data_IF_415817444676
#
_entry.id   IF_415817444676
#
_cell.length_a   1.000
_cell.length_b   1.000
_cell.length_c   1.000
_cell.angle_alpha   90.00
_cell.angle_beta   90.00
_cell.angle_gamma   90.00
#
_symmetry.space_group_name_H-M   'P 1'
#
loop_
_entity.id
_entity.type
_entity.pdbx_description
1 polymer ?
#
# COMPACT_ATOMS: atom_id res chain seq x y z
N UNK A 1 -14.66 11.20 3.18
CA UNK A 1 -13.63 11.92 3.05
C UNK A 1 -12.90 11.99 1.81
N UNK A 2 -12.82 10.70 1.11
CA UNK A 2 -12.41 10.52 -0.79
C UNK A 2 -13.14 11.21 -1.48
N UNK A 3 -14.94 11.27 -1.37
CA UNK A 3 -15.76 11.55 -1.69
C UNK A 3 -15.32 13.47 -2.36
N UNK A 4 -14.89 13.67 -1.33
CA UNK A 4 -14.87 15.72 -1.40
C UNK A 4 -13.45 16.19 -2.28
N UNK A 5 -12.23 15.08 -1.98
CA UNK A 5 -11.25 15.56 -2.60
C UNK A 5 -11.17 15.16 -4.36
N UNK A 6 -12.20 13.99 -5.00
CA UNK A 6 -11.60 13.65 -6.09
C UNK A 6 -13.19 13.99 -6.70
N UNK A 7 -13.47 14.34 -7.61
CA UNK A 7 -15.03 14.93 -8.05
C UNK A 7 -15.12 13.67 -9.23
N UNK A 8 -14.25 13.14 -9.59
CA UNK A 8 -14.63 12.14 -10.85
C UNK A 8 -14.08 10.35 -10.57
N UNK A 9 -14.72 10.45 -9.29
CA UNK A 9 -14.31 8.79 -8.61
C UNK A 9 -15.76 7.74 -9.39
N UNK A 10 -14.71 6.72 -10.18
CA UNK A 10 -15.51 5.88 -11.05
C UNK A 10 -15.46 4.70 -9.73
N UNK A 11 -17.06 3.67 -9.46
CA UNK A 11 -17.22 2.37 -9.01
C UNK A 11 -17.46 1.05 -9.94
N UNK A 12 -16.67 0.34 -10.31
CA UNK A 12 -16.34 -0.70 -10.94
C UNK A 12 -16.18 -2.10 -10.19
N UNK A 13 -17.61 -2.96 -10.40
CA UNK A 13 -18.29 -4.51 -9.66
C UNK A 13 -17.33 -5.24 -10.65
N UNK A 14 -17.28 -6.04 -10.26
CA UNK A 14 -17.47 -7.15 -11.05
C UNK A 14 -18.63 -7.59 -11.97
N UNK A 15 -18.31 -8.37 -13.11
CA UNK A 15 -19.57 -8.93 -14.15
C UNK A 15 -19.70 -10.00 -13.69
N UNK A 16 -21.48 -10.91 -14.37
CA UNK A 16 -20.95 -12.21 -14.86
C UNK A 16 -20.10 -12.45 -16.38
N UNK A 17 -20.83 -13.91 -16.98
CA UNK A 17 -20.32 -13.88 -18.19
C UNK A 17 -21.21 -12.88 -18.87
N UNK A 18 -22.30 -12.50 -19.09
CA UNK A 18 -23.00 -11.77 -19.78
C UNK A 18 -22.68 -10.31 -19.39
N UNK A 19 -21.92 -9.98 -18.55
CA UNK A 19 -21.41 -8.52 -18.28
C UNK A 19 -22.58 -7.70 -17.92
N UNK A 20 -23.46 -8.70 -16.82
CA UNK A 20 -23.93 -8.19 -15.65
C UNK A 20 -23.16 -7.73 -14.30
N UNK A 21 -23.62 -6.25 -13.79
CA UNK A 21 -22.78 -6.23 -12.84
C UNK A 21 -23.13 -7.13 -11.34
N UNK A 22 -22.44 -7.37 -10.69
CA UNK A 22 -23.13 -8.66 -9.37
C UNK A 22 -22.76 -7.52 -8.04
N UNK A 23 -24.09 -7.04 -8.06
CA UNK A 23 -24.36 -6.31 -6.93
C UNK A 23 -24.88 -7.08 -5.47
N UNK A 24 -24.68 -6.16 -4.57
CA UNK A 24 -24.53 -7.17 -3.58
C UNK A 24 -25.41 -7.03 -2.49
N UNK A 25 -26.60 -7.54 -3.36
CA UNK A 25 -28.48 -7.18 -3.33
C UNK A 25 -28.45 -8.62 -2.72
N UNK A 26 -27.83 -9.76 -3.20
CA UNK A 26 -28.37 -11.40 -3.21
C UNK A 26 -27.78 -11.75 -1.39
N UNK A 27 -28.91 -11.78 -0.57
CA UNK A 27 -28.05 -12.90 0.76
C UNK A 27 -27.79 -14.13 0.59
N UNK A 28 -26.78 -14.41 0.12
CA UNK A 28 -26.08 -15.56 -0.05
C UNK A 28 -24.95 -15.99 0.92
N UNK A 29 -25.23 -16.37 2.16
CA UNK A 29 -24.37 -16.92 3.05
C UNK A 29 -23.32 -17.84 2.41
N UNK A 30 -22.21 -17.45 2.03
CA UNK A 30 -20.82 -17.77 2.20
C UNK A 30 -19.78 -16.88 1.36
N UNK A 31 -18.54 -16.80 2.34
CA UNK A 31 -17.27 -16.13 2.23
C UNK A 31 -16.97 -15.27 1.24
N UNK A 32 -16.42 -13.57 1.98
CA UNK A 32 -16.10 -12.66 0.99
C UNK A 32 -16.80 -11.81 0.09
N UNK A 33 -16.61 -10.22 1.10
CA UNK A 33 -17.15 -9.46 0.31
C UNK A 33 -16.71 -8.84 -0.85
N UNK A 34 -16.92 -8.96 -2.20
CA UNK A 34 -16.64 -8.51 -3.00
C UNK A 34 -16.33 -6.75 -2.70
N UNK A 35 -14.82 -6.64 -2.72
CA UNK A 35 -15.05 -5.29 -2.80
C UNK A 35 -14.95 -4.49 -3.93
N UNK A 36 -15.22 -3.65 -4.15
CA UNK A 36 -15.56 -2.59 -5.50
C UNK A 36 -14.45 -2.05 -5.67
N UNK A 37 -13.65 -1.98 -7.04
CA UNK A 37 -12.54 -1.26 -7.57
C UNK A 37 -13.39 0.27 -8.05
N UNK A 38 -12.22 0.93 -6.95
CA UNK A 38 -12.89 2.61 -7.28
C UNK A 38 -11.46 3.09 -7.97
N UNK A 39 -11.67 3.84 -8.98
CA UNK A 39 -11.03 4.35 -9.52
C UNK A 39 -11.34 6.15 -10.43
N UNK A 40 -10.31 6.39 -10.55
CA UNK A 40 -10.65 7.59 -10.88
C UNK A 40 -9.24 8.56 -11.71
N UNK A 41 -9.71 9.50 -12.98
CA UNK A 41 -8.75 10.05 -14.25
C UNK A 41 -7.63 10.57 -12.97
N UNK A 42 -6.19 9.68 -13.54
CA UNK A 42 -5.16 10.40 -13.27
C UNK A 42 -4.66 9.58 -11.92
N UNK A 43 -5.59 8.54 -11.18
CA UNK A 43 -5.31 7.78 -10.31
C UNK A 43 -4.05 6.96 -11.31
N UNK A 44 -3.06 6.63 -9.81
CA UNK A 44 -1.90 5.91 -10.16
C UNK A 44 -2.13 4.63 -10.03
N UNK A 45 -2.04 3.10 -10.64
CA UNK A 45 -2.72 1.92 -10.79
C UNK A 45 -1.88 0.95 -11.28
N UNK A 46 -1.70 0.09 -11.16
CA UNK A 46 -0.79 -1.15 -10.93
C UNK A 46 -1.78 -2.48 -12.13
N UNK A 47 -1.10 -3.04 -13.12
CA UNK A 47 -1.94 -3.85 -13.59
C UNK A 47 -1.56 -5.80 -13.00
N UNK A 48 -2.51 -6.16 -12.38
CA UNK A 48 -2.36 -7.02 -10.93
C UNK A 48 -2.47 -8.42 -12.29
N UNK A 49 -2.91 -9.04 -13.49
CA UNK A 49 -2.73 -9.86 -14.25
C UNK A 49 -1.38 -9.86 -15.45
N UNK A 50 -1.38 -11.04 -15.61
CA UNK A 50 -0.63 -11.23 -17.32
C UNK A 50 -1.35 -11.13 -18.75
N UNK A 51 -1.31 -9.90 -18.82
CA UNK A 51 -2.16 -9.50 -19.98
C UNK A 51 -1.44 -10.25 -21.59
N UNK A 52 -0.17 -9.38 -21.82
CA UNK A 52 0.34 -9.80 -22.94
C UNK A 52 1.93 -9.92 -22.34
N UNK A 53 2.57 -10.62 -22.17
CA UNK A 53 4.46 -11.36 -21.24
C UNK A 53 5.25 -10.95 -22.49
N UNK A 54 4.88 -11.22 -23.69
CA UNK A 54 6.18 -10.66 -24.67
C UNK A 54 5.72 -9.03 -24.78
N UNK A 55 4.58 -8.55 -24.64
CA UNK A 55 4.71 -7.11 -24.85
C UNK A 55 5.20 -6.45 -23.93
N UNK A 56 5.57 -6.91 -22.66
CA UNK A 56 5.48 -6.58 -21.12
C UNK A 56 4.47 -5.90 -20.19
N UNK A 57 3.46 -5.84 -20.78
CA UNK A 57 1.95 -6.06 -20.16
C UNK A 57 1.53 -7.42 -19.19
N UNK A 58 2.53 -7.29 -17.99
CA UNK A 58 2.19 -8.19 -16.86
C UNK A 58 1.78 -8.00 -15.63
N UNK A 59 1.73 -8.50 -14.67
CA UNK A 59 1.84 -8.41 -13.48
C UNK A 59 2.48 -7.22 -12.88
N UNK A 60 2.03 -6.11 -12.20
CA UNK A 60 2.89 -5.22 -11.29
C UNK A 60 3.64 -4.57 -12.50
N UNK A 61 2.93 -4.06 -13.56
CA UNK A 61 3.34 -2.95 -14.72
C UNK A 61 2.51 -1.87 -13.90
N UNK A 62 3.28 -0.62 -13.84
CA UNK A 62 2.56 0.73 -12.65
C UNK A 62 2.37 1.58 -14.23
N UNK A 63 1.11 2.29 -13.65
CA UNK A 63 0.95 3.76 -15.11
C UNK A 63 -0.25 4.38 -13.93
N UNK A 64 -0.80 5.30 -14.88
CA UNK A 64 -1.68 6.26 -14.26
C UNK A 64 -2.94 6.29 -15.27
N UNK A 65 -4.36 6.11 -14.96
CA UNK A 65 -5.27 6.26 -15.58
C UNK A 65 -5.21 7.68 -16.42
N UNK A 66 -5.27 7.19 -17.95
CA UNK A 66 -5.79 8.63 -18.73
C UNK A 66 -6.97 8.91 -19.08
N UNK A 67 -7.82 7.76 -19.31
CA UNK A 67 -8.95 7.89 -19.88
C UNK A 67 -10.01 6.47 -19.66
N UNK A 68 -11.59 6.82 -19.64
CA UNK A 68 -12.37 6.14 -19.51
C UNK A 68 -13.28 5.85 -20.75
N UNK A 69 -13.26 4.58 -21.64
CA UNK A 69 -14.07 4.66 -22.43
C UNK A 69 -15.59 4.14 -22.26
N UNK A 70 -16.63 4.80 -22.81
CA UNK A 70 -17.79 4.43 -22.58
C UNK A 70 -18.30 3.57 -23.53
N UNK A 71 -19.04 3.09 -23.27
CA UNK A 71 -19.66 2.11 -24.82
C UNK A 71 -21.34 2.64 -24.66
N UNK A 72 -21.99 2.06 -26.66
CA UNK A 72 -23.10 2.80 -26.49
C UNK A 72 -24.16 2.73 -25.19
N UNK A 73 -23.81 1.66 -24.02
CA UNK A 73 -24.92 1.36 -23.42
C UNK A 73 -24.75 2.46 -21.66
N UNK A 74 -23.75 3.36 -22.08
CA UNK A 74 -23.37 4.24 -20.88
C UNK A 74 -22.31 3.72 -19.90
N UNK A 75 -22.10 2.31 -20.54
CA UNK A 75 -21.33 1.65 -19.72
C UNK A 75 -20.12 1.78 -19.86
N UNK A 76 -18.89 1.64 -19.09
CA UNK A 76 -17.10 1.63 -19.37
C UNK A 76 -17.20 0.38 -19.67
N UNK A 77 -16.49 0.00 -21.00
CA UNK A 77 -16.15 -1.44 -21.48
C UNK A 77 -14.29 -0.84 -21.58
N UNK A 78 -13.81 0.03 -21.30
CA UNK A 78 -11.61 0.06 -21.42
C UNK A 78 -11.84 1.22 -20.79
N UNK A 79 -10.75 0.57 -19.97
CA UNK A 79 -9.68 1.78 -19.31
C UNK A 79 -8.32 2.09 -20.06
N UNK A 80 -8.03 3.10 -20.33
CA UNK A 80 -7.00 4.40 -21.13
C UNK A 80 -6.02 4.16 -20.02
N UNK A 81 -4.35 3.44 -19.86
CA UNK A 81 -3.61 3.97 -18.79
C UNK A 81 -1.99 4.68 -19.87
N UNK A 82 -1.72 4.93 -18.90
CA UNK A 82 -0.04 5.53 -19.67
C UNK A 82 0.46 4.85 -18.39
N UNK A 83 1.33 3.59 -19.23
CA UNK A 83 2.31 2.86 -18.31
C UNK A 83 3.87 3.57 -17.90
N UNK A 84 4.45 3.78 -17.06
CA UNK A 84 5.82 4.25 -16.53
C UNK A 84 6.72 4.17 -17.32
N UNK A 85 7.10 2.71 -17.98
CA UNK A 85 7.97 2.76 -18.65
C UNK A 85 7.30 2.42 -20.41
N UNK A 86 8.09 3.34 -21.43
CA UNK A 86 7.12 3.54 -22.47
C UNK A 86 7.38 2.09 -23.52
N UNK A 87 8.32 1.28 -22.66
CA UNK A 87 8.61 0.22 -23.70
C UNK A 87 7.31 -0.82 -23.65
N UNK A 88 6.76 -0.70 -22.55
CA UNK A 88 5.48 -1.19 -22.47
C UNK A 88 4.47 -1.48 -23.16
N UNK A 89 3.72 -2.38 -23.73
CA UNK A 89 2.39 -2.19 -24.50
C UNK A 89 3.06 -1.80 -26.27
N UNK A 90 3.99 -1.66 -26.57
CA UNK A 90 4.38 -1.07 -27.81
C UNK A 90 3.83 -2.05 -29.01
N UNK A 91 3.12 -3.13 -28.99
CA UNK A 91 2.71 -3.68 -29.86
C UNK A 91 1.29 -3.75 -29.76
N UNK A 92 0.51 -3.88 -27.90
CA UNK A 92 -0.88 -3.19 -27.92
C UNK A 92 -1.22 -2.31 -28.44
N UNK A 93 -0.45 -1.04 -28.68
CA UNK A 93 -0.74 0.05 -28.84
C UNK A 93 -1.16 0.63 -30.49
N UNK A 94 -0.23 -0.04 -31.19
CA UNK A 94 -0.54 -0.43 -32.76
C UNK A 94 -1.55 -1.41 -33.07
N UNK A 95 -1.94 -1.99 -32.51
CA UNK A 95 -2.98 -2.67 -33.06
C UNK A 95 -3.98 -2.45 -31.91
N UNK A 96 -4.59 -2.07 -30.78
CA UNK A 96 -5.62 -1.25 -30.31
C UNK A 96 -6.45 -0.25 -30.95
N UNK A 97 -7.64 -0.52 -31.29
CA UNK A 97 -8.48 0.35 -31.58
C UNK A 97 -8.82 1.94 -31.11
N UNK A 98 -8.53 1.69 -30.05
CA UNK A 98 -8.61 2.69 -28.86
C UNK A 98 -7.11 3.62 -28.18
N UNK A 99 -6.35 2.96 -28.82
CA UNK A 99 -4.77 3.48 -28.27
C UNK A 99 -4.09 4.50 -29.84
N UNK A 100 -4.54 4.14 -30.91
CA UNK A 100 -3.87 5.00 -31.91
C UNK A 100 -2.32 5.08 -32.33
N UNK A 101 -1.77 4.14 -31.51
CA UNK A 101 -0.62 4.55 -31.46
C UNK A 101 0.12 5.38 -30.50
N UNK A 102 -0.98 5.97 -30.00
CA UNK A 102 0.01 6.96 -29.13
C UNK A 102 0.33 6.11 -27.40
N UNK A 103 0.99 6.62 -26.66
CA UNK A 103 1.92 5.88 -25.70
C UNK A 103 0.97 5.53 -24.80
N UNK A 104 -0.08 4.73 -24.63
CA UNK A 104 -1.19 4.40 -23.77
C UNK A 104 -1.46 3.10 -23.97
N UNK A 105 -2.46 2.16 -23.36
CA UNK A 105 -2.63 0.99 -23.26
C UNK A 105 -4.37 0.78 -22.90
N UNK A 106 -4.76 0.05 -23.54
CA UNK A 106 -6.52 -0.34 -23.59
C UNK A 106 -6.62 -1.54 -22.38
N UNK A 107 -7.14 -1.48 -20.93
CA UNK A 107 -7.01 -2.30 -20.30
C UNK A 107 -8.81 -2.87 -20.11
N UNK A 108 -9.37 -4.16 -20.50
CA UNK A 108 -10.11 -4.57 -20.74
C UNK A 108 -10.78 -5.45 -19.26
N UNK A 109 -12.11 -5.50 -18.90
CA UNK A 109 -12.10 -6.96 -17.99
C UNK A 109 -11.69 -8.17 -18.34
N UNK A 110 -10.71 -8.58 -17.03
CA UNK A 110 -10.29 -10.15 -17.67
C UNK A 110 -11.23 -10.82 -16.44
N UNK A 111 -11.43 -12.71 -17.12
CA UNK A 111 -11.91 -13.21 -15.93
C UNK A 111 -10.91 -13.98 -15.00
N UNK A 112 -11.37 -14.08 -13.64
CA UNK A 112 -10.54 -14.64 -12.60
C UNK A 112 -9.90 -15.83 -12.94
N UNK A 113 -8.72 -15.63 -13.82
CA UNK A 113 -7.71 -17.06 -13.62
C UNK A 113 -7.48 -17.83 -11.97
N UNK A 114 -7.32 -18.85 -11.71
CA UNK A 114 -7.11 -19.70 -10.92
C UNK A 114 -5.89 -19.25 -9.99
N UNK A 115 -5.19 -18.10 -9.83
CA UNK A 115 -4.19 -17.45 -9.61
C UNK A 115 -4.16 -16.69 -7.82
N UNK A 116 -5.32 -17.02 -7.79
CA UNK A 116 -5.34 -16.81 -5.94
C UNK A 116 -5.61 -18.25 -5.59
N UNK A 117 -4.73 -18.77 -4.93
CA UNK A 117 -4.84 -19.87 -4.05
C UNK A 117 -5.54 -20.10 -2.52
N UNK A 118 -6.32 -19.28 -3.08
CA UNK A 118 -7.88 -19.16 -2.14
C UNK A 118 -9.03 -20.35 -2.71
N UNK A 119 -8.59 -21.54 -1.64
CA UNK A 119 -9.12 -22.91 -1.82
C UNK A 119 -10.27 -23.17 -2.03
N UNK A 120 -10.94 -22.10 -2.84
CA UNK A 120 -12.62 -21.92 -2.76
C UNK A 120 -13.70 -21.71 -3.48
N UNK A 121 -12.99 -22.23 -5.25
CA UNK A 121 -12.82 -21.66 -6.62
C UNK A 121 -13.47 -22.42 -7.57
N UNK A 122 -14.63 -23.60 -7.55
CA UNK A 122 -14.82 -24.50 -7.80
C UNK A 122 -16.11 -23.44 -8.83
N UNK A 123 -17.17 -22.39 -8.01
CA UNK A 123 -17.76 -21.28 -8.52
C UNK A 123 -17.75 -20.35 -9.14
N UNK A 124 -16.79 -19.96 -9.51
CA UNK A 124 -16.02 -18.41 -9.79
C UNK A 124 -15.71 -18.78 -11.69
N UNK A 125 -16.35 -20.07 -12.40
CA UNK A 125 -16.11 -19.93 -13.38
C UNK A 125 -16.93 -18.81 -14.16
N UNK A 126 -16.11 -17.68 -14.88
CA UNK A 126 -16.56 -17.04 -15.73
C UNK A 126 -17.07 -15.05 -15.30
N UNK A 127 -16.31 -14.93 -13.77
CA UNK A 127 -16.83 -13.51 -13.70
C UNK A 127 -15.27 -12.55 -13.49
N UNK A 128 -15.58 -11.56 -14.31
CA UNK A 128 -14.74 -11.00 -14.92
C UNK A 128 -14.44 -9.01 -13.99
N UNK A 129 -12.93 -8.50 -13.90
CA UNK A 129 -13.03 -7.32 -13.50
C UNK A 129 -11.96 -7.24 -14.02
N UNK A 130 -11.77 -5.28 -14.01
CA UNK A 130 -10.69 -5.17 -14.39
C UNK A 130 -8.92 -4.92 -14.22
N UNK A 131 -8.02 -5.90 -14.56
CA UNK A 131 -7.00 -6.54 -13.63
C UNK A 131 -6.31 -5.15 -13.17
N UNK A 132 -6.71 -4.00 -12.20
CA UNK A 132 -5.98 -2.97 -11.86
C UNK A 132 -6.41 -2.66 -10.10
N UNK A 133 -5.76 -2.47 -9.62
CA UNK A 133 -5.45 -1.80 -8.11
C UNK A 133 -4.75 -0.29 -8.56
N UNK A 134 -4.97 0.18 -7.27
CA UNK A 134 -4.37 1.80 -6.74
C UNK A 134 -3.16 1.51 -6.38
N UNK A 135 -2.12 1.78 -7.02
CA UNK A 135 -0.36 1.80 -6.65
C UNK A 135 0.00 3.30 -6.05
N UNK A 136 -0.35 3.93 -5.54
CA UNK A 136 0.35 5.20 -4.98
C UNK A 136 1.66 4.48 -3.95
N UNK A 137 1.33 3.28 -2.71
CA UNK A 137 2.46 2.54 -2.41
C UNK A 137 2.09 1.21 -2.99
N UNK A 138 2.78 0.21 -2.69
CA UNK A 138 3.39 -1.07 -2.61
C UNK A 138 4.19 -1.46 -1.54
N UNK A 139 3.22 -2.54 -0.64
CA UNK A 139 4.76 -3.67 -0.21
C UNK A 139 5.64 -3.44 -0.88
N UNK A 140 7.32 -4.06 -0.30
CA UNK A 140 7.70 -4.55 -0.90
C UNK A 140 8.16 -6.14 -1.08
N UNK A 141 7.34 -6.94 -0.66
CA UNK A 141 6.94 -7.72 -1.52
C UNK A 141 6.59 -7.79 -2.66
N UNK A 142 5.34 -6.93 -3.22
CA UNK A 142 4.68 -6.75 -4.48
C UNK A 142 5.38 -5.53 -5.19
N UNK A 143 6.31 -5.32 -4.92
CA UNK A 143 8.02 -4.67 -5.79
C UNK A 143 9.02 -6.15 -5.97
N UNK A 144 8.47 -6.94 -5.61
CA UNK A 144 9.56 -7.80 -5.75
C UNK A 144 9.59 -8.29 -7.71
N UNK A 145 10.83 -7.66 -8.01
CA UNK A 145 10.82 -8.19 -9.34
C UNK A 145 10.43 -6.82 -10.47
N UNK A 146 9.96 -5.98 -9.94
CA UNK A 146 10.00 -4.55 -10.86
C UNK A 146 10.75 -3.77 -10.94
N UNK A 147 11.10 -2.99 -11.89
CA UNK A 147 11.79 -1.93 -12.31
C UNK A 147 11.09 -0.58 -12.23
N UNK A 148 11.58 0.62 -11.07
CA UNK A 148 11.20 1.73 -11.34
C UNK A 148 12.14 2.60 -10.82
N UNK A 149 12.07 4.01 -12.06
CA UNK A 149 12.68 4.91 -11.88
C UNK A 149 12.98 5.80 -10.96
N UNK A 150 12.14 5.96 -10.09
CA UNK A 150 11.90 6.44 -8.41
C UNK A 150 11.13 5.69 -7.70
N UNK A 151 12.24 5.47 -6.42
CA UNK A 151 11.15 5.06 -5.10
C UNK A 151 11.46 5.94 -3.81
N UNK A 152 10.41 6.54 -3.30
CA UNK A 152 10.28 6.92 -2.06
C UNK A 152 10.49 5.75 -0.67
N UNK A 153 11.20 5.57 -0.38
CA UNK A 153 11.33 4.49 1.02
C UNK A 153 11.42 5.24 1.89
N UNK A 154 10.87 4.99 2.81
CA UNK A 154 10.80 5.67 4.24
C UNK A 154 11.14 4.73 5.18
N UNK A 155 11.87 4.98 6.35
CA UNK A 155 12.04 3.54 7.55
C UNK A 155 12.91 2.24 7.14
N UNK A 156 13.67 2.33 6.13
CA UNK A 156 14.17 1.02 5.88
C UNK A 156 15.27 0.97 7.03
N UNK A 157 15.56 -0.11 7.61
CA UNK A 157 15.98 -0.49 8.50
C UNK A 157 16.93 -1.72 8.15
N UNK A 158 18.24 -1.81 7.82
CA UNK A 158 18.89 -3.05 7.79
C UNK A 158 19.26 -3.54 8.52
N UNK A 159 18.76 -4.98 8.82
CA UNK A 159 19.47 -5.64 9.98
C UNK A 159 20.68 -6.34 9.50
N UNK A 160 21.44 -6.85 9.88
CA UNK A 160 22.49 -7.98 9.45
C UNK A 160 23.27 -7.69 8.15
N UNK A 161 22.96 -6.27 8.45
CA UNK A 161 24.02 -5.79 6.67
C UNK A 161 25.54 -6.37 6.56
N UNK A 162 25.55 -7.78 5.73
CA UNK A 162 26.69 -8.22 5.39
C UNK A 162 27.01 -7.12 4.45
N UNK A 163 27.62 -6.31 4.74
CA UNK A 163 28.66 -5.10 3.74
C UNK A 163 29.42 -5.88 2.33
N UNK A 164 30.44 -6.66 3.09
CA UNK A 164 31.07 -7.93 2.20
C UNK A 164 30.08 -8.47 0.99
N UNK A 165 28.78 -8.48 0.88
CA UNK A 165 27.85 -8.89 -0.49
C UNK A 165 27.04 -7.56 -0.98
N UNK A 166 27.52 -6.92 -0.96
CA UNK A 166 27.35 -5.50 -1.42
C UNK A 166 28.36 -5.14 -2.66
N UNK A 167 28.46 -5.72 -3.64
CA UNK A 167 28.82 -5.06 -4.89
C UNK A 167 28.30 -3.70 -5.54
N UNK A 168 29.66 -2.56 -5.19
CA UNK A 168 29.18 -1.60 -5.64
C UNK A 168 30.40 -1.27 -7.16
N UNK A 169 28.92 -1.40 -8.32
CA UNK A 169 29.10 -1.21 -9.79
C UNK A 169 30.27 0.16 -9.93
N UNK A 170 31.47 0.19 -10.35
CA UNK A 170 31.96 1.16 -10.75
C UNK A 170 31.76 2.07 -11.40
N UNK A 171 30.75 1.84 -12.52
CA UNK A 171 29.61 2.65 -12.56
C UNK A 171 29.06 3.74 -12.00
N UNK A 172 28.51 3.70 -10.59
CA UNK A 172 28.12 3.77 -9.72
C UNK A 172 28.28 5.60 -9.81
N UNK A 173 29.32 6.08 -9.23
CA UNK A 173 29.54 7.51 -9.57
C UNK A 173 28.85 8.31 -10.26
N UNK A 174 29.63 8.06 -11.81
CA UNK A 174 28.57 8.65 -13.09
C UNK A 174 26.67 8.15 -12.83
N UNK A 175 26.48 7.30 -12.43
CA UNK A 175 25.11 6.99 -12.11
C UNK A 175 24.57 8.11 -11.29
N UNK A 176 24.83 8.29 -10.40
CA UNK A 176 24.55 8.89 -9.22
C UNK A 176 24.59 10.44 -9.32
N UNK A 177 25.72 10.97 -10.14
CA UNK A 177 25.68 12.43 -10.80
C UNK A 177 24.83 12.86 -11.96
N UNK A 178 23.88 11.64 -12.52
CA UNK A 178 22.55 11.85 -13.57
C UNK A 178 21.40 11.91 -12.91
N UNK A 179 21.31 11.29 -11.11
CA UNK A 179 20.53 11.15 -10.77
C UNK A 179 20.24 12.71 -10.38
N UNK A 180 18.78 12.89 -10.92
CA UNK A 180 18.18 14.10 -10.27
C UNK A 180 18.02 14.32 -8.50
N UNK A 181 18.49 15.02 -7.58
CA UNK A 181 18.72 15.05 -6.41
C UNK A 181 16.54 15.56 -6.29
N UNK A 182 16.54 14.63 -4.97
CA UNK A 182 15.35 14.84 -4.28
C UNK A 182 15.45 16.14 -3.55
N UNK A 183 14.14 17.00 -4.11
CA UNK A 183 14.38 17.85 -3.52
C UNK A 183 13.72 17.38 -1.99
N UNK A 184 14.71 17.81 -0.88
CA UNK A 184 14.61 17.48 0.71
C UNK A 184 12.88 17.75 0.96
N UNK A 185 12.13 16.83 1.33
CA UNK A 185 10.99 17.87 1.95
C UNK A 185 11.23 18.41 3.53
N UNK A 186 10.76 19.35 4.06
CA UNK A 186 10.47 19.94 4.97
C UNK A 186 10.37 18.35 6.34
N UNK A 187 11.40 18.61 7.16
CA UNK A 187 11.01 17.82 8.13
C UNK A 187 9.86 17.79 8.84
N UNK A 188 9.02 16.53 9.32
CA UNK A 188 8.02 16.26 9.64
C UNK A 188 7.98 17.23 11.41
N UNK A 189 9.19 16.89 11.63
CA UNK A 189 9.62 17.71 13.01
C UNK A 189 10.40 18.92 12.95
N UNK A 190 9.84 19.63 13.26
CA UNK A 190 10.69 20.71 13.79
C UNK A 190 11.47 20.80 15.13
N UNK A 191 12.58 21.66 14.83
CA UNK A 191 13.54 21.75 16.21
C UNK A 191 13.20 23.30 16.41
N UNK A 192 12.00 23.20 17.54
CA UNK A 192 11.77 24.52 17.89
C UNK A 192 10.87 24.68 19.11
N UNK A 193 12.27 25.44 20.04
CA UNK A 193 11.65 25.39 21.64
C UNK A 193 10.11 25.62 22.20
N UNK A 194 9.79 26.02 21.06
CA UNK A 194 7.98 26.53 21.06
C UNK A 194 7.43 25.96 20.78
N UNK A 195 7.32 24.27 19.71
CA UNK A 195 6.93 23.62 19.39
C UNK A 195 6.78 22.06 19.80
N UNK A 196 5.96 21.22 20.19
CA UNK A 196 6.21 19.94 20.89
C UNK A 196 5.77 18.97 19.79
N UNK A 197 6.55 18.13 19.46
CA UNK A 197 6.93 17.19 18.48
C UNK A 197 5.98 15.49 19.09
N UNK A 198 5.16 15.28 18.63
CA UNK A 198 4.03 14.46 18.57
C UNK A 198 3.84 13.28 17.49
N UNK A 199 4.42 12.16 18.34
CA UNK A 199 4.64 10.68 17.15
C UNK A 199 3.34 9.93 17.75
N UNK A 200 2.07 9.73 17.22
CA UNK A 200 1.23 8.74 17.67
C UNK A 200 0.96 7.40 16.87
N UNK A 201 1.65 6.30 17.25
CA UNK A 201 1.94 5.17 16.32
C UNK A 201 1.27 3.97 16.74
N UNK A 202 0.54 3.52 15.80
CA UNK A 202 0.14 2.02 16.08
C UNK A 202 1.24 0.95 16.12
N UNK A 203 1.69 0.33 16.80
CA UNK A 203 2.57 -0.98 16.80
C UNK A 203 2.34 -2.13 16.46
N UNK A 204 1.19 -2.28 16.49
CA UNK A 204 0.43 -3.90 16.20
C UNK A 204 1.35 -4.78 17.22
N UNK A 205 1.96 -4.50 18.39
CA UNK A 205 2.64 -5.66 19.06
C UNK A 205 4.06 -5.08 19.83
N UNK A 206 4.46 -4.37 20.84
CA UNK A 206 5.56 -3.90 20.94
C UNK A 206 7.13 -4.66 20.81
N UNK A 207 6.44 -6.22 21.46
CA UNK A 207 7.90 -7.28 21.48
C UNK A 207 8.20 -7.30 20.25
N UNK A 208 7.71 -7.34 19.23
CA UNK A 208 7.74 -8.15 17.81
C UNK A 208 8.99 -6.45 17.20
N UNK A 209 7.96 -5.41 17.47
CA UNK A 209 8.53 -3.82 16.72
C UNK A 209 9.31 -3.72 17.17
N UNK A 210 9.85 -3.50 18.55
CA UNK A 210 10.75 -3.07 18.99
C UNK A 210 11.40 -2.30 18.58
N UNK A 211 12.58 -2.80 18.17
CA UNK A 211 13.85 -2.88 17.29
C UNK A 211 13.93 -1.98 15.90
N UNK A 212 12.64 -2.10 15.59
CA UNK A 212 12.10 -1.40 14.21
C UNK A 212 11.71 0.10 14.83
N UNK A 213 10.80 0.03 15.59
CA UNK A 213 10.73 1.47 16.46
C UNK A 213 11.79 2.30 16.88
N UNK A 214 12.15 1.87 17.89
CA UNK A 214 13.18 2.35 18.06
C UNK A 214 14.49 2.60 17.49
N UNK A 215 14.89 2.17 16.19
CA UNK A 215 15.73 2.74 15.47
C UNK A 215 14.85 3.41 14.27
N UNK A 216 14.13 4.11 14.49
CA UNK A 216 13.23 4.55 13.39
C UNK A 216 13.80 6.05 13.67
N UNK A 217 14.26 7.14 12.84
CA UNK A 217 14.50 8.32 12.74
C UNK A 217 13.71 9.45 13.18
N UNK A 218 12.11 9.11 13.28
CA UNK A 218 11.53 10.37 13.80
C UNK A 218 11.25 9.38 15.44
N UNK A 219 11.47 8.60 15.59
CA UNK A 219 11.25 8.00 17.26
C UNK A 219 12.22 9.15 18.35
N UNK A 220 13.71 9.18 17.50
CA UNK A 220 14.18 10.30 18.56
C UNK A 220 14.55 11.61 17.96
N UNK A 221 13.06 12.27 17.32
CA UNK A 221 12.75 13.65 17.17
C UNK A 221 11.88 13.56 18.07
N UNK A 222 10.55 13.11 18.34
CA UNK A 222 9.37 13.35 18.80
C UNK A 222 9.45 13.88 20.59
N UNK A 223 9.05 14.63 20.85
CA UNK A 223 9.01 15.07 22.49
C UNK A 223 8.14 14.03 23.21
N UNK A 224 7.21 14.04 22.50
CA UNK A 224 6.10 12.59 23.42
C UNK A 224 5.88 11.65 22.38
N UNK A 225 5.72 10.43 22.35
CA UNK A 225 5.46 9.27 21.99
C UNK A 225 4.25 8.72 22.18
N UNK A 226 3.30 8.35 21.35
CA UNK A 226 2.09 7.80 21.59
C UNK A 226 2.05 6.42 21.11
N UNK A 227 1.92 4.91 21.59
CA UNK A 227 2.26 4.07 20.93
C UNK A 227 0.26 2.82 21.44
N UNK A 228 -0.31 2.56 20.51
CA UNK A 228 -1.76 2.18 20.96
C UNK A 228 -1.14 0.44 20.26
N UNK A 229 -2.00 -0.45 20.36
CA UNK A 229 -1.87 -1.95 20.40
C UNK A 229 -0.50 -2.53 20.54
N UNK A 230 0.32 -1.73 21.94
CA UNK A 230 1.56 -2.20 22.61
C UNK A 230 1.69 -3.99 22.91
N UNK A 231 0.13 -4.44 23.05
CA UNK A 231 0.07 -6.11 23.11
C UNK A 231 0.81 -6.12 24.61
N UNK A 232 1.53 -5.64 25.45
CA UNK A 232 2.19 -5.87 26.23
C UNK A 232 1.05 -6.20 27.77
N UNK A 233 1.42 -7.21 28.40
CA UNK A 233 0.68 -7.57 30.00
C UNK A 233 0.97 -7.03 31.31
N UNK A 234 0.26 -7.13 31.84
CA UNK A 234 1.06 -6.57 33.60
C UNK A 234 2.23 -7.12 33.51
N UNK A 235 2.48 -8.50 33.34
CA UNK A 235 3.54 -8.93 34.13
C UNK A 235 5.19 -9.13 33.29
N UNK A 236 4.75 -8.68 31.84
CA UNK A 236 5.95 -7.97 31.03
C UNK A 236 6.48 -7.28 32.09
N UNK A 237 7.74 -7.46 31.45
CA UNK A 237 9.10 -7.00 32.03
C UNK A 237 9.25 -5.50 31.03
N UNK A 238 8.32 -4.54 31.75
CA UNK A 238 8.58 -3.02 30.81
C UNK A 238 9.95 -2.70 30.28
N UNK A 239 10.94 -2.40 31.40
CA UNK A 239 12.27 -2.15 31.36
C UNK A 239 13.15 -2.33 30.33
N UNK A 240 12.37 -3.55 29.64
CA UNK A 240 13.43 -4.29 28.17
C UNK A 240 12.59 -3.35 27.08
N UNK A 241 11.98 -2.28 27.19
CA UNK A 241 11.16 -1.38 26.24
C UNK A 241 11.61 -0.17 26.48
N UNK A 242 12.78 0.18 27.24
CA UNK A 242 13.09 1.66 27.51
C UNK A 242 14.12 2.32 26.15
N UNK A 243 13.67 3.30 25.87
CA UNK A 243 14.25 3.97 25.07
C UNK A 243 15.31 5.16 26.13
N UNK A 244 16.37 5.46 25.57
CA UNK A 244 17.45 6.16 26.00
C UNK A 244 16.58 7.69 25.70
N UNK A 245 17.10 8.24 27.12
CA UNK A 245 16.49 10.14 26.84
C UNK A 245 14.92 10.00 27.27
N UNK A 246 14.15 8.72 26.86
CA UNK A 246 12.77 9.31 27.58
C UNK A 246 12.17 8.13 28.94
N UNK A 247 11.39 8.78 29.46
CA UNK A 247 10.77 8.04 30.17
C UNK A 247 9.36 7.08 29.74
N UNK A 248 8.97 5.98 29.93
CA UNK A 248 7.99 5.02 29.45
C UNK A 248 7.12 4.92 30.61
N UNK A 249 5.93 5.20 30.41
CA UNK A 249 4.38 4.61 31.01
C UNK A 249 3.78 3.96 30.28
N UNK A 250 3.33 2.71 30.40
CA UNK A 250 2.54 1.95 30.25
C UNK A 250 1.32 1.38 30.81
N UNK A 251 0.38 1.03 29.78
CA UNK A 251 -0.79 0.63 30.92
C UNK A 251 -1.49 -0.31 29.88
N UNK A 252 -1.82 -1.50 29.96
CA UNK A 252 -2.12 -2.83 29.46
C UNK A 252 -3.78 -2.53 29.08
N UNK A 253 -4.32 -3.27 28.15
CA UNK A 253 -5.90 -3.13 27.87
C UNK A 253 -6.63 -3.52 29.12
N UNK A 254 -6.67 -4.56 29.95
CA UNK A 254 -7.22 -5.11 31.13
C UNK A 254 -6.86 -4.43 32.13
N UNK A 255 -6.14 -3.13 32.32
CA UNK A 255 -6.10 -2.36 33.29
C UNK A 255 -6.58 -1.01 32.81
N UNK A 256 -7.24 -0.72 31.93
CA UNK A 256 -7.83 0.39 31.02
C UNK A 256 -9.43 0.51 30.98
N UNK A 257 -9.83 -0.95 31.36
CA UNK A 257 -11.25 -1.10 31.08
C UNK A 257 -12.06 -1.40 32.65
N UNK A 258 -12.74 -1.22 33.44
CA UNK A 258 -13.41 -2.25 34.13
C UNK A 258 -13.62 -3.52 34.02
N UNK A 259 -13.42 -5.04 34.63
CA UNK A 259 -14.12 -5.89 34.31
C UNK A 259 -14.80 -6.24 33.50
N UNK A 260 -16.31 -5.44 33.73
CA UNK A 260 -17.28 -6.07 33.02
C UNK A 260 -17.45 -5.23 31.51
N UNK A 261 -16.22 -4.59 31.27
CA UNK A 261 -16.34 -4.02 29.96
C UNK A 261 -15.94 -5.16 28.84
N UNK A 262 -16.40 -5.09 27.61
CA UNK A 262 -16.53 -6.30 26.91
C UNK A 262 -14.78 -5.95 26.13
N UNK A 263 -14.80 -4.87 25.92
CA UNK A 263 -13.29 -4.83 25.74
C UNK A 263 -11.81 -5.07 26.52
N UNK A 264 -12.22 -5.32 28.00
CA UNK A 264 -11.42 -5.65 29.31
C UNK A 264 -10.75 -7.01 28.67
N UNK A 265 -11.49 -8.15 28.10
CA UNK A 265 -11.15 -9.35 28.06
C UNK A 265 -10.57 -10.01 26.36
N UNK A 266 -10.53 -8.46 25.73
CA UNK A 266 -10.41 -9.19 24.15
C UNK A 266 -8.90 -8.91 24.12
N UNK A 267 -7.99 -9.95 23.31
CA UNK A 267 -7.20 -9.76 22.79
C UNK A 267 -6.07 -8.47 22.22
N UNK A 268 -5.22 -8.63 22.54
CA UNK A 268 -4.00 -7.06 21.92
C UNK A 268 -4.35 -5.93 23.04
N UNK A 269 -4.58 -4.66 22.58
CA UNK A 269 -4.70 -3.30 22.79
C UNK A 269 -3.23 -3.24 23.71
N UNK A 270 -3.60 -2.28 24.70
CA UNK A 270 -2.38 -1.43 25.18
C UNK A 270 -1.83 -0.18 25.08
N UNK A 271 -1.92 0.53 25.55
CA UNK A 271 -1.11 1.98 25.22
C UNK A 271 0.95 1.86 26.45
N UNK A 272 1.35 2.50 25.31
CA UNK A 272 2.69 3.09 25.92
C UNK A 272 3.07 4.54 25.68
N UNK A 273 3.21 5.38 26.63
CA UNK A 273 3.65 6.72 26.24
C UNK A 273 5.20 6.84 26.55
N UNK A 274 6.25 7.50 25.60
CA UNK A 274 6.93 8.03 25.97
C UNK A 274 7.55 9.46 26.00
N UNK A 275 8.06 10.06 26.83
CA UNK A 275 8.34 11.31 27.33
C UNK A 275 9.66 11.90 27.10
N UNK A 276 10.20 12.60 26.52
CA UNK A 276 11.61 12.71 26.57
C UNK A 276 11.88 13.47 27.84
N UNK A 277 13.15 13.22 28.43
CA UNK A 277 13.66 13.64 29.80
C UNK A 277 14.21 14.83 29.29
N UNK A 278 13.76 16.29 29.99
CA UNK A 278 14.64 17.23 29.90
C UNK A 278 15.71 17.79 30.49
#
# INVERSE_FOLDING_TARGET
>A
MIKKICTNIRTFYEVDRNDKEINQNEPKQTKRINKPLQLAKNAKVMITKNICVNDGLANGVTGHIVEFVVNNNGNISHIIIKCDSPKVGRLHRVTCPHCHGRDTVCVTRESDTIDRQDFDLSSKKGIKQFPLRLSWAMTIHKAQGITVDQVVIKGLFLIDLHVERFYCNENVDRILSQMKEMKRKTPIFRASPNLLNVLLHNIEGLKSNFNAFKSHHITEKADLICLTETWLKNNDQINKFQINGYTLIHKSRSCSFSVNHPLHSQKGGGIAIYFRDH
#
